data_IF_026371075105
#
_entry.id   IF_026371075105
#
_cell.length_a   1.000
_cell.length_b   1.000
_cell.length_c   1.000
_cell.angle_alpha   90.00
_cell.angle_beta   90.00
_cell.angle_gamma   90.00
#
_symmetry.space_group_name_H-M   'P 1'
#
loop_
_entity.id
_entity.type
_entity.pdbx_description
1 polymer ?
#
# COMPACT_ATOMS: atom_id res chain seq x y z
N UNK A 1 25.45 20.50 -31.91
CA UNK A 1 24.75 19.17 -32.10
C UNK A 1 24.06 19.53 -30.39
N UNK A 2 22.96 19.22 -29.92
CA UNK A 2 22.64 19.14 -28.53
C UNK A 2 21.84 18.06 -28.80
N UNK A 3 22.50 17.05 -28.32
CA UNK A 3 21.70 15.55 -28.07
C UNK A 3 20.97 15.34 -26.91
N UNK A 4 19.86 15.03 -26.70
CA UNK A 4 18.68 15.21 -25.55
C UNK A 4 18.44 13.72 -25.16
N UNK A 5 17.98 13.08 -24.61
CA UNK A 5 17.12 11.87 -23.38
C UNK A 5 16.02 12.26 -22.90
N UNK A 6 15.13 12.02 -23.01
CA UNK A 6 14.24 11.99 -22.25
C UNK A 6 13.17 11.03 -21.78
N UNK A 7 13.38 10.28 -20.53
CA UNK A 7 12.70 9.16 -20.12
C UNK A 7 11.62 9.02 -19.47
N UNK A 8 10.36 8.59 -20.12
CA UNK A 8 8.95 8.33 -19.34
C UNK A 8 8.78 7.39 -18.09
N UNK A 9 8.46 7.38 -16.90
CA UNK A 9 7.50 6.29 -16.05
C UNK A 9 8.84 6.99 -15.20
N UNK A 10 8.35 5.55 -13.98
CA UNK A 10 9.02 6.08 -12.22
C UNK A 10 10.93 5.49 -12.87
N UNK A 11 11.08 5.49 -13.41
CA UNK A 11 12.52 4.48 -13.93
C UNK A 11 13.30 5.94 -14.95
N UNK A 12 12.09 6.60 -15.69
CA UNK A 12 13.17 7.80 -16.70
C UNK A 12 13.06 8.70 -15.58
N UNK A 13 12.57 9.24 -14.53
CA UNK A 13 12.57 10.21 -13.23
C UNK A 13 13.71 9.85 -12.80
N UNK A 14 13.83 8.87 -12.45
CA UNK A 14 14.79 8.56 -11.24
C UNK A 14 16.31 8.52 -12.14
N UNK A 15 16.54 7.97 -13.51
CA UNK A 15 17.84 8.33 -13.78
C UNK A 15 18.13 9.66 -14.04
N UNK A 16 17.08 10.62 -14.31
CA UNK A 16 17.16 11.77 -14.50
C UNK A 16 17.99 12.12 -12.98
N UNK A 17 16.97 12.45 -11.91
CA UNK A 17 17.68 12.79 -10.77
C UNK A 17 19.04 12.29 -10.68
N UNK A 18 19.63 10.76 -11.04
CA UNK A 18 20.90 10.12 -10.96
C UNK A 18 21.68 10.87 -11.09
N UNK A 19 21.54 11.16 -12.74
CA UNK A 19 22.69 11.70 -13.39
C UNK A 19 22.81 12.97 -13.24
N UNK A 20 21.64 13.63 -12.62
CA UNK A 20 22.61 15.61 -12.32
C UNK A 20 22.73 15.17 -10.98
N UNK A 21 23.01 13.87 -9.84
CA UNK A 21 23.57 13.84 -8.76
C UNK A 21 25.58 13.09 -9.37
N UNK A 22 25.12 12.28 -10.38
CA UNK A 22 26.18 12.03 -10.64
C UNK A 22 27.43 12.70 -11.45
N UNK A 23 26.81 13.78 -11.68
CA UNK A 23 27.66 14.96 -13.04
C UNK A 23 27.75 16.23 -12.31
N UNK A 24 27.52 16.52 -11.11
CA UNK A 24 27.57 17.21 -10.10
C UNK A 24 29.44 17.12 -9.11
N UNK A 25 29.50 15.62 -9.59
CA UNK A 25 30.75 15.54 -8.99
C UNK A 25 30.96 15.89 -7.67
N UNK A 26 30.10 16.18 -6.90
CA UNK A 26 29.70 16.32 -5.62
C UNK A 26 28.82 15.73 -4.47
N UNK A 27 29.68 15.02 -4.09
CA UNK A 27 28.64 14.14 -2.30
C UNK A 27 27.68 15.33 -1.79
N UNK A 28 27.40 16.56 -1.46
CA UNK A 28 26.75 17.88 -1.54
C UNK A 28 25.30 17.70 -2.00
N UNK A 29 25.68 17.47 -3.87
CA UNK A 29 24.64 17.19 -4.45
C UNK A 29 23.65 15.81 -4.14
N UNK A 30 24.89 14.95 -3.37
CA UNK A 30 23.57 13.65 -3.03
C UNK A 30 23.11 13.78 -1.53
N UNK A 31 24.14 14.73 -0.72
CA UNK A 31 23.31 15.33 1.00
C UNK A 31 22.13 15.65 0.23
N UNK A 32 22.15 16.75 -0.59
CA UNK A 32 21.23 17.67 -0.44
C UNK A 32 19.72 16.97 -0.84
N UNK A 33 20.24 16.17 -2.03
CA UNK A 33 18.62 14.81 -2.28
C UNK A 33 18.07 13.98 -1.19
N UNK A 34 19.11 13.39 -0.39
CA UNK A 34 18.97 12.80 0.54
C UNK A 34 17.78 13.22 1.90
N UNK A 35 18.36 14.78 2.01
CA UNK A 35 17.71 15.69 2.74
C UNK A 35 16.19 15.89 2.68
N UNK A 36 15.97 16.13 1.46
CA UNK A 36 14.46 16.31 1.02
C UNK A 36 13.23 15.06 1.38
N UNK A 37 14.15 13.42 1.63
CA UNK A 37 13.21 12.54 2.51
C UNK A 37 13.09 13.15 3.70
N UNK A 38 11.82 12.10 4.08
CA UNK A 38 10.80 12.62 5.46
C UNK A 38 11.15 10.95 6.01
N UNK A 39 11.25 11.21 7.47
CA UNK A 39 11.26 9.94 8.19
C UNK A 39 10.94 9.90 9.30
N UNK A 40 8.96 9.85 9.40
CA UNK A 40 8.17 10.10 10.45
C UNK A 40 8.57 9.68 11.61
N UNK A 41 9.07 8.10 11.40
CA UNK A 41 9.35 7.37 13.09
C UNK A 41 10.56 7.54 13.18
N UNK A 42 11.60 8.25 13.19
CA UNK A 42 12.55 8.95 13.55
C UNK A 42 12.08 10.06 15.27
N UNK A 43 12.46 9.25 15.81
CA UNK A 43 12.40 10.19 17.29
C UNK A 43 13.23 11.04 17.33
N UNK A 44 14.15 11.29 16.95
CA UNK A 44 16.20 12.18 16.98
C UNK A 44 15.71 12.78 15.07
N UNK A 45 15.47 13.29 14.28
CA UNK A 45 15.18 13.25 13.34
C UNK A 45 15.90 12.85 11.92
N UNK A 46 16.03 13.40 10.75
CA UNK A 46 16.13 12.55 9.81
C UNK A 46 17.97 11.48 10.18
N UNK A 47 17.42 10.37 9.02
CA UNK A 47 18.79 9.96 8.94
C UNK A 47 20.47 10.53 8.95
N UNK A 48 21.11 10.46 9.84
CA UNK A 48 22.75 10.92 9.28
C UNK A 48 23.29 10.55 8.20
N UNK A 49 22.76 11.55 7.06
CA UNK A 49 23.35 11.53 5.81
C UNK A 49 25.09 12.30 5.60
N UNK A 50 25.59 13.45 7.35
CA UNK A 50 26.37 13.62 7.03
C UNK A 50 27.81 12.79 6.59
N UNK A 51 29.20 13.13 6.60
CA UNK A 51 30.13 12.35 6.10
C UNK A 51 30.29 11.59 5.11
N UNK A 52 29.70 11.35 4.36
CA UNK A 52 29.95 10.09 3.19
C UNK A 52 30.78 10.77 2.71
N UNK A 53 31.67 9.82 2.26
CA UNK A 53 33.09 9.52 2.03
C UNK A 53 32.96 9.19 0.27
N UNK A 54 32.02 8.08 0.01
CA UNK A 54 31.54 7.62 -1.23
C UNK A 54 30.33 7.27 -1.14
N UNK A 55 29.71 7.17 -2.77
CA UNK A 55 28.50 6.82 -3.05
C UNK A 55 28.69 5.78 -3.81
N UNK A 56 27.74 4.83 -4.22
CA UNK A 56 27.12 3.99 -5.40
C UNK A 56 26.12 3.79 -5.51
N UNK A 57 25.45 3.99 -6.80
CA UNK A 57 24.27 3.74 -7.38
C UNK A 57 24.01 2.98 -7.88
N UNK A 58 22.90 1.76 -7.48
CA UNK A 58 22.57 0.71 -9.03
C UNK A 58 21.02 0.92 -8.91
N UNK A 59 21.00 1.40 -10.00
CA UNK A 59 19.75 1.57 -10.90
C UNK A 59 18.85 0.71 -11.54
N UNK A 60 17.16 0.41 -10.98
CA UNK A 60 16.61 -0.45 -11.69
C UNK A 60 17.62 -2.41 -10.92
N UNK A 61 17.95 -2.12 -10.07
CA UNK A 61 18.77 -3.67 -9.82
C UNK A 61 17.79 -5.04 -9.57
N UNK A 62 17.54 -5.37 -10.14
CA UNK A 62 16.60 -6.79 -9.93
C UNK A 62 17.26 -7.56 -8.80
N UNK A 63 16.80 -8.32 -8.05
CA UNK A 63 16.98 -8.89 -6.95
C UNK A 63 16.05 -10.50 -6.86
N UNK A 64 15.37 -10.74 -7.83
CA UNK A 64 15.21 -11.96 -8.52
C UNK A 64 13.28 -11.84 -7.65
N UNK A 65 13.41 -12.95 -6.56
CA UNK A 65 11.82 -13.14 -6.37
C UNK A 65 12.17 -11.84 -5.40
N UNK A 66 12.66 -11.16 -4.89
CA UNK A 66 12.60 -9.83 -3.65
C UNK A 66 12.26 -8.80 -4.89
N UNK A 67 12.46 -8.54 -6.15
CA UNK A 67 11.36 -7.78 -7.15
C UNK A 67 12.89 -6.56 -7.48
N UNK A 68 12.53 -6.13 -8.09
CA UNK A 68 13.49 -5.15 -8.95
C UNK A 68 13.46 -4.07 -8.11
N UNK A 69 14.71 -3.05 -7.54
CA UNK A 69 14.20 -1.99 -6.98
C UNK A 69 14.58 -0.88 -7.95
N UNK A 70 14.35 0.23 -8.11
CA UNK A 70 14.08 1.61 -8.89
C UNK A 70 15.34 2.13 -8.61
N UNK A 71 15.54 2.07 -7.29
CA UNK A 71 17.36 2.67 -6.86
C UNK A 71 17.93 2.25 -5.43
N UNK A 72 19.35 1.93 -5.70
CA UNK A 72 19.53 1.64 -4.43
C UNK A 72 20.97 2.39 -4.50
N UNK A 73 21.28 3.06 -2.78
CA UNK A 73 21.99 4.20 -2.92
C UNK A 73 23.09 3.24 -1.86
N UNK A 74 24.22 3.28 -2.25
CA UNK A 74 25.38 2.36 -1.39
C UNK A 74 25.91 3.74 -0.76
N UNK A 75 26.12 4.00 0.81
CA UNK A 75 26.81 4.64 1.11
C UNK A 75 28.42 4.68 2.07
N UNK A 76 29.39 4.67 1.62
CA UNK A 76 30.66 4.66 2.57
C UNK A 76 30.91 5.99 3.76
N UNK A 77 30.73 5.72 4.73
CA UNK A 77 30.80 7.14 5.72
C UNK A 77 32.23 6.36 6.22
N UNK A 78 32.65 7.52 6.70
CA UNK A 78 34.06 7.15 7.69
C UNK A 78 34.39 6.17 9.02
N UNK A 79 33.02 5.88 9.72
CA UNK A 79 32.69 5.42 10.88
C UNK A 79 31.63 4.33 10.13
N UNK A 80 30.87 4.13 9.16
CA UNK A 80 29.57 3.13 9.01
C UNK A 80 29.63 3.31 7.37
N UNK A 81 28.65 1.90 7.13
CA UNK A 81 28.01 1.82 6.11
C UNK A 81 26.56 1.80 5.82
N UNK A 82 25.84 2.86 5.22
CA UNK A 82 24.62 3.11 4.31
C UNK A 82 23.80 2.57 3.48
N UNK A 83 22.99 1.97 3.15
CA UNK A 83 22.02 1.44 2.18
C UNK A 83 20.31 2.43 2.03
N UNK A 84 20.25 2.90 0.65
CA UNK A 84 19.05 4.10 0.80
C UNK A 84 18.18 2.90 -0.20
N UNK A 85 17.45 2.82 0.19
CA UNK A 85 16.77 1.40 -1.18
C UNK A 85 15.12 2.32 -1.31
N UNK A 86 14.98 2.71 -2.68
CA UNK A 86 14.18 3.47 -2.91
C UNK A 86 13.17 2.57 -4.22
N UNK A 87 11.89 2.73 -3.68
CA UNK A 87 10.71 1.88 -4.66
C UNK A 87 10.03 3.47 -5.03
N UNK A 88 9.84 3.72 -6.49
CA UNK A 88 8.95 5.01 -7.14
C UNK A 88 7.79 4.11 -7.49
N UNK A 89 6.49 5.27 -7.53
CA UNK A 89 5.36 5.14 -8.07
C UNK A 89 5.21 6.89 -9.16
N UNK A 90 4.63 6.34 -10.09
CA UNK A 90 3.82 7.88 -11.10
C UNK A 90 2.88 7.67 -10.87
N UNK A 91 2.25 8.86 -11.52
CA UNK A 91 0.44 8.67 -11.76
C UNK A 91 -0.06 8.18 -12.35
N UNK A 92 0.33 7.99 -13.85
CA UNK A 92 0.26 7.44 -15.05
C UNK A 92 -1.50 7.44 -15.10
N UNK A 93 -1.93 6.61 -16.46
CA UNK A 93 -3.14 7.43 -16.85
C UNK A 93 -4.13 6.40 -15.81
N UNK A 94 -3.61 5.76 -14.79
CA UNK A 94 -4.64 5.15 -13.94
C UNK A 94 -4.08 5.17 -12.31
N UNK A 95 -3.59 6.31 -12.09
CA UNK A 95 -3.17 6.99 -10.46
C UNK A 95 -3.76 5.90 -9.75
N UNK A 96 -2.46 5.57 -8.69
CA UNK A 96 -2.98 4.96 -7.47
C UNK A 96 -2.33 6.01 -6.10
N UNK A 97 -3.23 6.72 -5.52
CA UNK A 97 -2.95 7.10 -4.23
C UNK A 97 -2.20 6.00 -3.21
N UNK A 98 -1.22 6.58 -2.14
CA UNK A 98 -0.76 5.84 -1.04
C UNK A 98 -1.56 5.27 -0.53
N UNK A 99 -2.73 5.35 -0.01
CA UNK A 99 -3.51 4.93 0.35
C UNK A 99 -4.56 3.95 -0.22
N UNK A 100 -4.70 4.08 -1.43
CA UNK A 100 -5.04 2.68 -2.88
C UNK A 100 -3.93 1.61 -2.53
N UNK A 101 -2.58 1.80 -2.59
CA UNK A 101 -1.31 1.17 -2.80
C UNK A 101 -1.52 0.26 -1.30
N UNK A 102 -1.97 0.88 -0.10
CA UNK A 102 -2.39 0.17 0.98
C UNK A 102 -3.41 -0.88 0.93
N UNK A 103 -4.44 -0.50 0.43
CA UNK A 103 -5.53 -1.52 -0.07
C UNK A 103 -5.38 -2.61 -0.88
N UNK A 104 -4.40 -1.86 -1.75
CA UNK A 104 -3.98 -3.57 -2.33
C UNK A 104 -3.00 -4.00 -1.92
N UNK A 105 -2.23 -3.87 -1.05
CA UNK A 105 -1.34 -4.63 0.07
C UNK A 105 -1.78 -5.23 1.15
N UNK A 106 -3.27 -4.26 1.51
CA UNK A 106 -4.01 -5.37 2.39
C UNK A 106 -4.61 -6.15 1.79
N UNK A 107 -5.22 -6.02 0.56
CA UNK A 107 -5.61 -7.46 -0.17
C UNK A 107 -4.72 -8.25 -0.75
N UNK A 108 -3.61 -8.13 -1.08
CA UNK A 108 -2.16 -8.97 -0.82
C UNK A 108 -2.21 -10.04 0.47
N UNK A 109 -2.17 -9.47 1.32
CA UNK A 109 -1.94 -9.99 2.57
C UNK A 109 -3.21 -10.95 2.57
N UNK A 110 -4.06 -10.61 2.13
CA UNK A 110 -5.62 -11.32 2.70
C UNK A 110 -5.51 -12.49 1.68
N UNK A 111 -4.54 -12.53 0.42
CA UNK A 111 -4.76 -13.89 -0.32
C UNK A 111 -4.91 -13.07 -1.90
N UNK A 112 -5.46 -11.95 -2.31
CA UNK A 112 -5.20 -11.56 -3.44
C UNK A 112 -3.70 -11.44 -4.11
N UNK A 113 -3.15 -12.92 -5.13
CA UNK A 113 -1.77 -12.13 -5.10
C UNK A 113 -1.82 -11.52 -6.62
N UNK A 114 -3.31 -10.58 -6.83
CA UNK A 114 -2.87 -10.16 -8.10
C UNK A 114 -2.12 -8.35 -8.06
N UNK A 115 -2.42 -7.95 -7.00
CA UNK A 115 -1.64 -6.47 -6.30
C UNK A 115 0.15 -7.06 -5.92
N UNK A 116 0.94 -7.84 -6.55
CA UNK A 116 2.14 -8.21 -6.21
C UNK A 116 3.25 -6.73 -6.45
N UNK A 117 2.71 -6.02 -7.65
CA UNK A 117 3.09 -4.35 -7.75
C UNK A 117 3.11 -3.28 -7.09
N UNK A 118 2.30 -3.72 -5.83
CA UNK A 118 2.00 -2.00 -5.23
C UNK A 118 2.85 -1.87 -3.97
N UNK A 119 3.31 -0.63 -3.86
CA UNK A 119 4.30 -0.32 -3.45
C UNK A 119 5.01 -1.05 -2.19
N UNK A 120 3.91 -1.07 -1.11
CA UNK A 120 3.87 -1.73 0.05
C UNK A 120 4.26 -3.39 0.18
N UNK A 121 4.25 -4.14 -1.15
CA UNK A 121 4.32 -5.44 -1.25
C UNK A 121 5.90 -5.08 -1.91
N UNK A 122 6.37 -4.39 -2.53
CA UNK A 122 7.47 -4.16 -2.99
C UNK A 122 8.35 -3.70 -1.68
N UNK A 123 8.21 -2.67 -1.14
CA UNK A 123 8.87 -2.17 -0.09
C UNK A 123 9.37 -3.50 0.86
N UNK A 124 8.14 -4.86 1.43
CA UNK A 124 8.51 -5.42 2.08
C UNK A 124 9.41 -6.61 1.57
N UNK A 125 9.30 -7.06 0.63
CA UNK A 125 10.60 -7.75 -0.63
C UNK A 125 11.58 -6.81 0.01
N UNK A 126 11.54 -5.72 0.07
CA UNK A 126 13.16 -4.90 0.31
C UNK A 126 13.59 -5.27 1.36
N UNK A 127 12.64 -4.99 2.41
CA UNK A 127 12.96 -5.66 4.05
C UNK A 127 13.19 -7.01 4.00
N UNK A 128 12.71 -7.84 3.11
CA UNK A 128 12.98 -9.39 3.26
C UNK A 128 14.17 -9.57 2.23
N UNK A 129 14.78 -8.86 1.58
CA UNK A 129 16.18 -8.78 0.65
C UNK A 129 17.57 -8.48 1.84
N UNK A 130 17.08 -7.61 3.16
CA UNK A 130 17.92 -7.15 3.24
C UNK A 130 17.96 -8.25 4.62
N UNK A 131 17.29 -9.07 5.14
CA UNK A 131 17.19 -10.35 5.17
C UNK A 131 18.02 -11.68 4.97
N UNK A 132 17.88 -11.76 3.87
CA UNK A 132 18.50 -13.11 3.07
C UNK A 132 20.02 -12.39 2.61
N UNK A 133 20.11 -11.20 2.50
CA UNK A 133 21.28 -10.57 2.36
C UNK A 133 22.31 -10.75 3.42
N UNK A 134 21.59 -10.51 4.85
CA UNK A 134 22.54 -11.09 6.16
C UNK A 134 22.62 -12.63 6.18
N UNK A 135 22.48 -13.15 5.54
CA UNK A 135 23.01 -14.55 5.30
C UNK A 135 23.44 -15.15 3.92
N UNK A 136 23.92 -14.96 3.29
CA UNK A 136 23.87 -15.54 1.65
C UNK A 136 24.09 -17.04 1.15
N UNK A 137 24.50 -17.77 2.73
CA UNK A 137 25.43 -19.50 2.18
C UNK A 137 24.58 -19.93 3.30
N UNK A 138 23.00 -19.37 3.56
CA UNK A 138 21.92 -20.05 4.07
C UNK A 138 20.80 -20.57 3.68
N UNK A 139 19.82 -21.53 3.77
CA UNK A 139 18.76 -21.48 3.24
C UNK A 139 17.78 -20.32 4.03
N UNK A 140 17.04 -19.36 2.90
CA UNK A 140 16.52 -18.70 3.72
C UNK A 140 15.23 -18.70 4.05
N UNK A 141 14.49 -18.82 5.28
CA UNK A 141 12.96 -18.98 5.69
C UNK A 141 11.92 -18.88 4.80
N UNK A 142 11.18 -19.92 4.71
CA UNK A 142 10.05 -20.26 3.94
C UNK A 142 9.16 -18.54 4.15
N UNK A 143 8.55 -17.89 3.58
CA UNK A 143 7.27 -16.76 3.19
C UNK A 143 6.22 -17.74 3.75
N UNK A 144 5.65 -17.43 4.81
CA UNK A 144 4.01 -17.63 4.70
C UNK A 144 3.15 -17.25 3.38
N UNK A 145 3.50 -16.42 2.95
CA UNK A 145 2.91 -15.26 2.20
C UNK A 145 3.10 -15.81 0.78
N UNK A 146 4.34 -16.26 0.40
CA UNK A 146 5.38 -16.24 -1.09
C UNK A 146 5.81 -17.69 -0.79
N UNK A 147 5.99 -18.15 0.26
CA UNK A 147 6.92 -19.60 -0.33
C UNK A 147 8.47 -19.70 -0.44
N UNK A 148 8.97 -20.55 -0.89
CA UNK A 148 10.64 -19.73 -0.98
C UNK A 148 10.33 -18.89 -1.86
N UNK A 149 12.08 -18.10 -1.39
CA UNK A 149 12.34 -16.44 -1.81
C UNK A 149 13.70 -17.01 -2.72
N UNK A 150 14.08 -16.97 -3.09
CA UNK A 150 15.87 -17.12 -3.65
C UNK A 150 16.49 -15.54 -4.44
N UNK A 151 17.62 -15.51 -4.62
CA UNK A 151 18.84 -14.26 -5.48
C UNK A 151 18.53 -15.01 -6.62
N UNK A 152 18.14 -16.30 -7.28
CA UNK A 152 18.26 -17.15 -8.28
C UNK A 152 20.04 -17.36 -8.38
N UNK A 153 20.30 -17.70 -9.50
CA UNK A 153 21.59 -18.29 -9.98
C UNK A 153 22.52 -16.96 -11.26
N UNK A 154 21.99 -15.59 -11.02
CA UNK A 154 22.16 -14.91 -12.34
C UNK A 154 23.03 -13.94 -11.50
N UNK A 155 24.55 -14.12 -12.30
CA UNK A 155 25.52 -13.71 -11.75
C UNK A 155 25.82 -11.94 -11.44
N UNK A 156 24.83 -11.05 -11.98
CA UNK A 156 24.80 -9.52 -11.49
C UNK A 156 24.28 -9.66 -10.08
N UNK A 157 22.94 -10.37 -10.34
CA UNK A 157 21.86 -10.54 -8.66
C UNK A 157 22.85 -10.66 -8.07
N UNK A 158 23.76 -11.61 -7.56
CA UNK A 158 24.24 -12.18 -6.83
C UNK A 158 25.66 -11.55 -6.67
N UNK A 159 26.00 -10.38 -7.66
CA UNK A 159 27.37 -9.24 -7.25
C UNK A 159 26.63 -8.45 -6.45
N UNK A 160 25.01 -8.03 -6.77
CA UNK A 160 24.48 -7.03 -6.42
C UNK A 160 24.10 -7.09 -4.78
N UNK A 161 23.97 -8.36 -4.57
CA UNK A 161 23.30 -8.53 -3.37
C UNK A 161 24.59 -8.94 -2.08
N UNK A 162 25.49 -9.64 -2.59
CA UNK A 162 27.27 -9.75 -2.21
C UNK A 162 27.08 -7.81 -1.72
N UNK A 163 27.21 -7.17 -2.76
CA UNK A 163 27.72 -5.90 -2.33
C UNK A 163 26.47 -5.59 -1.06
N UNK A 164 25.40 -5.63 -1.62
CA UNK A 164 24.31 -4.93 -0.39
C UNK A 164 24.45 -5.61 1.11
N UNK A 165 25.24 -6.76 1.21
CA UNK A 165 25.44 -7.34 2.50
C UNK A 165 26.36 -6.25 3.44
N UNK A 166 26.93 -6.13 2.77
CA UNK A 166 28.20 -5.03 3.32
C UNK A 166 27.65 -3.84 3.94
N UNK A 167 26.58 -3.68 3.49
CA UNK A 167 25.45 -2.28 4.10
C UNK A 167 24.57 -2.31 4.56
N UNK A 168 23.72 -3.71 4.62
CA UNK A 168 22.68 -4.20 5.33
C UNK A 168 22.38 -3.79 7.17
N UNK A 169 23.15 -3.33 7.92
CA UNK A 169 23.58 -3.15 9.31
C UNK A 169 22.41 -1.66 9.28
N UNK A 170 22.57 -1.18 8.16
CA UNK A 170 21.80 0.27 8.29
C UNK A 170 21.11 0.79 6.98
N UNK A 171 19.57 -0.06 6.80
CA UNK A 171 19.61 0.03 5.35
C UNK A 171 18.42 1.10 5.65
N UNK A 172 17.54 1.97 4.83
CA UNK A 172 16.81 2.72 5.15
C UNK A 172 15.61 2.57 3.63
N UNK A 173 14.16 2.40 4.08
CA UNK A 173 13.49 2.33 3.09
C UNK A 173 12.66 3.84 2.12
N UNK A 174 12.58 4.04 1.04
CA UNK A 174 11.86 5.19 0.74
C UNK A 174 11.00 5.59 -0.10
N UNK A 175 9.82 5.46 0.19
CA UNK A 175 8.42 5.74 -0.80
C UNK A 175 8.72 7.14 -1.98
N UNK A 176 9.08 6.83 -2.94
CA UNK A 176 8.75 8.21 -3.68
C UNK A 176 7.46 7.89 -4.84
N UNK A 177 6.60 9.16 -4.09
CA UNK A 177 5.22 8.83 -4.70
C UNK A 177 5.06 9.99 -4.89
N UNK A 178 3.39 9.67 -6.32
CA UNK A 178 3.49 10.89 -6.65
C UNK A 178 2.09 11.92 -5.91
N UNK A 179 1.86 11.64 -4.67
CA UNK A 179 1.11 12.28 -3.77
C UNK A 179 1.18 13.35 -3.23
N UNK A 180 0.16 14.06 -2.72
CA UNK A 180 0.86 15.33 -2.04
C UNK A 180 1.40 15.38 -0.44
N UNK A 181 2.46 16.16 -0.45
CA UNK A 181 3.31 15.59 1.14
C UNK A 181 2.75 15.13 2.15
N UNK A 182 1.52 16.21 2.47
CA UNK A 182 0.54 15.98 3.49
C UNK A 182 -0.42 14.78 3.67
N UNK A 183 -0.88 14.46 2.35
CA UNK A 183 -1.36 13.29 1.82
C UNK A 183 -0.41 12.00 2.81
N UNK A 184 0.32 12.04 2.07
CA UNK A 184 1.37 11.15 2.55
C UNK A 184 1.47 11.42 4.17
N UNK A 185 2.40 12.27 4.42
CA UNK A 185 1.87 12.68 6.02
C UNK A 185 1.39 12.34 6.94
N UNK A 186 -0.01 12.19 6.76
CA UNK A 186 -0.88 11.89 7.69
C UNK A 186 -1.16 10.06 6.93
N UNK A 187 -0.83 9.71 5.87
CA UNK A 187 -1.08 8.60 5.97
C UNK A 187 0.18 7.74 6.58
N UNK A 188 1.54 8.08 6.78
CA UNK A 188 2.20 7.72 7.62
C UNK A 188 2.19 7.27 9.28
N UNK A 189 2.02 8.73 9.59
CA UNK A 189 1.39 9.23 10.77
C UNK A 189 0.11 8.23 11.49
N UNK A 190 -1.05 8.08 10.62
CA UNK A 190 -2.04 7.61 11.00
C UNK A 190 -2.09 5.78 10.50
N UNK A 191 -2.11 5.71 9.23
CA UNK A 191 -2.75 4.61 9.10
C UNK A 191 -1.33 3.46 9.19
N UNK A 192 -0.56 3.81 8.03
CA UNK A 192 1.16 3.06 8.70
C UNK A 192 1.35 2.56 10.00
N UNK A 193 1.44 3.87 10.96
CA UNK A 193 2.34 3.96 11.90
C UNK A 193 1.55 2.97 12.74
N UNK A 194 -0.30 3.32 13.07
CA UNK A 194 -1.28 2.11 13.49
C UNK A 194 -1.69 0.89 13.00
N UNK A 195 -0.77 0.27 12.07
CA UNK A 195 -0.72 -0.99 11.28
C UNK A 195 -0.11 -1.76 12.17
N UNK A 196 -1.19 -2.79 12.62
CA UNK A 196 -0.91 -4.05 13.72
C UNK A 196 -1.55 -5.03 12.67
N UNK A 197 0.41 -5.84 12.61
CA UNK A 197 0.18 -7.28 11.65
C UNK A 197 -0.08 -8.39 12.31
N UNK A 198 -0.09 -9.27 11.95
CA UNK A 198 0.28 -10.96 12.63
C UNK A 198 2.05 -10.83 12.23
N UNK A 199 2.49 -10.99 12.87
CA UNK A 199 4.50 -11.07 13.25
C UNK A 199 4.92 -12.53 12.48
N UNK A 200 3.76 -13.43 12.53
CA UNK A 200 4.00 -14.70 11.85
C UNK A 200 3.61 -14.51 10.29
N UNK A 201 2.81 -13.48 9.94
CA UNK A 201 2.73 -13.43 8.64
C UNK A 201 3.63 -12.74 7.96
N UNK A 202 4.12 -11.60 8.80
CA UNK A 202 5.09 -10.64 8.58
C UNK A 202 6.32 -10.10 9.68
N UNK A 203 7.01 -11.52 9.31
CA UNK A 203 7.75 -11.02 10.28
C UNK A 203 9.13 -9.99 10.33
N UNK A 204 9.68 -9.32 9.09
CA UNK A 204 9.96 -8.62 9.04
C UNK A 204 9.55 -7.01 8.75
N UNK A 205 8.44 -6.74 9.16
CA UNK A 205 7.58 -5.60 9.02
C UNK A 205 8.51 -4.89 10.13
N UNK A 206 9.51 -3.91 9.63
CA UNK A 206 9.64 -2.59 10.70
C UNK A 206 9.57 -1.49 9.69
N UNK A 207 8.78 -0.42 10.28
CA UNK A 207 8.03 1.10 9.95
C UNK A 207 9.22 1.87 10.21
N UNK A 208 10.34 1.64 11.30
CA UNK A 208 11.49 2.71 12.06
C UNK A 208 12.48 3.36 11.12
N UNK A 209 12.51 2.26 10.34
CA UNK A 209 13.58 2.66 8.65
C UNK A 209 12.82 3.03 7.74
N UNK A 210 11.57 2.99 7.33
CA UNK A 210 10.68 3.44 6.22
C UNK A 210 10.05 5.52 6.43
N UNK A 211 11.24 6.04 5.08
CA UNK A 211 10.56 7.49 5.19
C UNK A 211 9.79 7.90 3.51
N UNK A 212 9.69 8.43 3.47
CA UNK A 212 9.20 8.98 1.90
C UNK A 212 9.64 10.03 1.31
N UNK A 213 9.19 10.21 -0.15
CA UNK A 213 9.80 12.35 -0.82
C UNK A 213 8.24 11.63 -2.23
N UNK A 214 8.16 13.05 -2.01
CA UNK A 214 6.91 12.95 -2.72
C UNK A 214 7.43 13.36 -4.66
N UNK A 215 7.05 13.10 -5.20
CA UNK A 215 7.27 13.92 -6.48
C UNK A 215 7.33 15.39 -6.80
N UNK A 216 5.98 15.80 -6.43
CA UNK A 216 5.53 17.45 -5.96
C UNK A 216 6.48 17.82 -5.40
N UNK A 217 7.05 17.44 -4.27
CA UNK A 217 8.21 17.54 -3.25
C UNK A 217 9.62 17.73 -3.69
N UNK A 218 9.97 17.28 -4.46
CA UNK A 218 11.23 16.90 -5.25
C UNK A 218 11.38 17.88 -6.57
N UNK A 219 10.06 17.98 -7.53
CA UNK A 219 10.16 19.28 -8.31
C UNK A 219 10.27 20.79 -7.40
N UNK A 220 9.32 20.66 -6.67
CA UNK A 220 9.15 21.92 -6.08
C UNK A 220 11.21 22.42 -5.49
N UNK A 221 11.42 21.33 -4.74
CA UNK A 221 12.87 21.65 -3.94
C UNK A 221 13.62 22.13 -4.95
N UNK A 222 13.71 21.18 -6.48
CA UNK A 222 14.78 21.31 -7.53
C UNK A 222 14.56 22.36 -8.28
N UNK A 223 13.08 23.02 -8.36
CA UNK A 223 13.21 24.47 -8.59
C UNK A 223 13.21 25.59 -7.80
N UNK A 224 13.18 25.25 -6.62
CA UNK A 224 13.38 25.97 -5.47
C UNK A 224 15.01 26.23 -5.49
N UNK A 225 15.81 25.56 -6.03
CA UNK A 225 17.77 25.39 -5.50
C UNK A 225 18.05 26.30 -6.38
N UNK A 226 18.73 27.34 -5.49
CA UNK A 226 19.77 28.74 -6.01
C UNK A 226 20.53 28.20 -7.16
N UNK A 227 20.94 27.01 -7.61
CA UNK A 227 21.20 27.07 -8.82
C UNK A 227 20.77 25.44 -9.58
N UNK A 228 19.90 26.10 -10.45
CA UNK A 228 18.83 24.72 -11.28
C UNK A 228 19.74 24.52 -12.19
N UNK A 229 20.87 24.50 -12.19
CA UNK A 229 21.66 24.27 -13.76
C UNK A 229 22.35 22.22 -13.14
N UNK A 230 23.02 22.93 -11.43
CA UNK A 230 23.03 21.36 -11.30
C UNK A 230 21.46 20.11 -11.41
N UNK A 231 20.18 20.66 -11.57
CA UNK A 231 19.58 19.33 -11.80
C UNK A 231 18.66 19.69 -13.10
N UNK A 232 19.31 20.00 -14.27
CA UNK A 232 18.98 20.02 -15.82
C UNK A 232 18.20 19.05 -16.23
N UNK A 233 18.91 18.03 -16.04
CA UNK A 233 17.92 17.03 -16.43
C UNK A 233 16.70 16.65 -15.73
N UNK A 234 16.41 16.36 -13.57
CA UNK A 234 15.42 16.18 -13.48
C UNK A 234 14.32 17.38 -13.87
N UNK A 235 14.82 18.74 -14.41
CA UNK A 235 14.07 19.68 -14.59
C UNK A 235 13.19 19.40 -16.14
N UNK A 236 14.32 18.87 -17.02
CA UNK A 236 13.80 18.65 -18.45
C UNK A 236 12.62 17.41 -18.53
N UNK A 237 13.38 16.43 -17.48
CA UNK A 237 11.98 15.16 -16.99
C UNK A 237 10.31 15.49 -16.30
N UNK A 238 10.83 16.47 -15.83
CA UNK A 238 9.60 17.11 -15.41
C UNK A 238 8.82 17.75 -16.28
N UNK A 239 8.92 18.54 -17.08
CA UNK A 239 8.61 19.48 -17.76
C UNK A 239 8.11 18.46 -19.25
N UNK A 240 9.01 17.08 -19.33
CA UNK A 240 8.35 16.50 -20.00
C UNK A 240 7.46 15.64 -20.29
N UNK A 241 7.59 15.17 -18.77
CA UNK A 241 6.20 13.98 -18.34
C UNK A 241 5.20 15.04 -17.47
N UNK A 242 5.35 15.86 -18.01
CA UNK A 242 4.09 17.20 -17.27
C UNK A 242 2.77 16.44 -17.01
N UNK A 243 2.08 16.36 -15.79
CA UNK A 243 0.79 15.95 -15.96
C UNK A 243 1.24 14.04 -15.81
N UNK A 244 2.03 13.25 -16.07
CA UNK A 244 2.14 12.29 -15.71
C UNK A 244 2.85 11.37 -14.68
N UNK A 245 3.70 12.63 -13.81
CA UNK A 245 4.76 11.92 -12.69
C UNK A 245 3.63 12.05 -11.56
N UNK A 246 2.80 13.29 -11.72
CA UNK A 246 2.32 13.60 -9.98
C UNK A 246 1.39 14.39 -11.17
N UNK A 247 0.37 14.57 -9.87
CA UNK A 247 -1.23 15.41 -10.62
C UNK A 247 -1.26 16.62 -9.30
N UNK A 248 -0.73 17.53 -10.05
CA UNK A 248 -0.77 19.24 -8.82
C UNK A 248 -1.91 19.06 -8.39
N UNK A 249 -3.07 18.20 -8.12
CA UNK A 249 -4.44 17.60 -7.23
C UNK A 249 -4.64 16.47 -7.71
N UNK A 250 -4.43 15.42 -6.73
CA UNK A 250 -5.20 14.91 -6.31
C UNK A 250 -6.35 15.49 -6.17
N UNK A 251 -7.43 15.27 -6.74
CA UNK A 251 -8.73 16.08 -6.40
C UNK A 251 -8.80 16.02 -5.44
N UNK A 252 -9.27 16.75 -4.55
CA UNK A 252 -9.60 16.45 -3.24
C UNK A 252 -11.40 16.07 -3.47
N UNK A 253 -11.25 14.65 -4.03
CA UNK A 253 -12.80 13.84 -4.10
C UNK A 253 -12.97 13.75 -2.45
N UNK A 254 -14.01 15.17 -1.87
CA UNK A 254 -14.64 15.42 -0.84
C UNK A 254 -14.70 13.64 -0.52
N UNK A 255 -14.18 13.13 0.86
CA UNK A 255 -14.52 11.52 0.58
C UNK A 255 -15.95 11.69 0.70
N UNK A 256 -16.66 10.89 0.32
CA UNK A 256 -18.15 11.11 0.19
C UNK A 256 -18.44 10.18 1.56
N UNK A 257 -19.02 10.83 2.09
CA UNK A 257 -19.09 10.37 3.76
C UNK A 257 -20.51 9.20 4.03
N UNK A 258 -19.81 8.82 4.66
CA UNK A 258 -21.00 7.32 5.16
C UNK A 258 -22.39 7.82 5.25
N UNK A 259 -23.56 6.83 4.84
CA UNK A 259 -24.57 7.64 5.14
C UNK A 259 -25.29 8.13 3.65
N UNK A 260 -24.28 8.47 3.02
CA UNK A 260 -24.79 9.71 1.67
C UNK A 260 -25.17 8.67 0.98
N UNK A 261 -26.05 9.43 0.40
CA UNK A 261 -27.21 8.36 -0.75
C UNK A 261 -26.77 9.20 -2.05
N UNK A 262 -26.53 7.62 -2.92
CA UNK A 262 -26.54 8.31 -4.61
C UNK A 262 -26.90 7.23 -5.54
N UNK A 263 -27.13 7.80 -6.56
CA UNK A 263 -27.26 6.93 -8.02
C UNK A 263 -26.49 6.22 -8.55
N UNK A 264 -26.29 4.82 -9.00
CA UNK A 264 -25.56 4.50 -9.49
C UNK A 264 -25.83 3.63 -10.42
N UNK A 265 -25.81 3.51 -11.79
CA UNK A 265 -26.17 2.90 -13.19
C UNK A 265 -28.02 3.01 -13.11
N UNK A 266 -28.36 4.37 -12.51
CA UNK A 266 -29.69 4.43 -12.20
C UNK A 266 -30.80 3.63 -10.97
N UNK A 267 -29.54 3.01 -10.21
CA UNK A 267 -30.05 2.58 -8.55
C UNK A 267 -29.61 3.33 -7.84
N UNK A 268 -30.37 3.75 -6.87
CA UNK A 268 -30.36 4.38 -5.96
C UNK A 268 -29.74 3.10 -4.82
N UNK A 269 -28.34 3.96 -3.81
CA UNK A 269 -27.73 3.40 -3.36
C UNK A 269 -27.44 4.35 -2.16
N UNK A 270 -26.65 3.11 -0.77
CA UNK A 270 -26.12 4.13 0.09
C UNK A 270 -24.71 4.05 0.36
N UNK A 271 -23.67 5.09 0.60
CA UNK A 271 -21.92 4.75 0.60
C UNK A 271 -22.15 4.12 2.55
N UNK A 272 -21.87 3.07 2.68
CA UNK A 272 -21.61 2.46 3.64
C UNK A 272 -19.69 2.37 4.60
N UNK A 273 -19.27 2.27 3.04
CA UNK A 273 -17.56 3.10 3.90
C UNK A 273 -16.92 4.15 2.78
N UNK A 274 -16.88 5.23 3.64
CA UNK A 274 -16.32 6.59 2.52
C UNK A 274 -14.96 6.50 2.66
N UNK A 275 -14.67 6.12 1.26
CA UNK A 275 -13.80 6.31 0.67
C UNK A 275 -13.65 7.33 -0.92
N UNK A 276 -12.39 7.99 -1.15
CA UNK A 276 -12.09 9.00 -2.17
C UNK A 276 -12.18 8.43 -3.43
N UNK A 277 -11.84 7.13 -3.65
CA UNK A 277 -12.06 6.48 -5.21
C UNK A 277 -13.21 5.32 -5.54
N UNK A 278 -13.23 4.55 -4.00
CA UNK A 278 -13.56 3.47 -3.98
C UNK A 278 -14.84 3.49 -3.08
N UNK A 279 -15.73 4.29 -3.04
CA UNK A 279 -16.48 3.59 -1.38
C UNK A 279 -17.18 2.88 -1.91
N UNK A 280 -17.33 1.69 -0.73
CA UNK A 280 -18.08 0.87 -0.55
C UNK A 280 -19.90 1.25 -0.29
N UNK A 281 -20.47 0.75 -1.43
CA UNK A 281 -22.06 0.58 -0.89
C UNK A 281 -22.94 -0.13 -0.92
N UNK A 282 -24.12 -0.07 -0.54
CA UNK A 282 -25.19 -1.31 -0.47
C UNK A 282 -26.54 -0.60 -1.04
N UNK A 283 -27.27 -1.68 -1.92
CA UNK A 283 -28.48 -1.14 -2.52
C UNK A 283 -29.23 -0.09 -1.55
N UNK A 284 -29.76 1.02 -1.98
CA UNK A 284 -31.30 1.87 -1.16
C UNK A 284 -31.89 1.29 -1.04
N UNK A 285 -32.47 -0.50 -0.37
CA UNK A 285 -34.16 -1.14 -0.78
C UNK A 285 -35.14 -0.29 -0.68
N UNK A 286 -36.29 -0.11 -1.02
CA UNK A 286 -36.72 0.60 -0.55
C UNK A 286 -37.89 -0.22 0.48
N UNK A 287 -38.23 -0.23 2.25
CA UNK A 287 -39.20 -0.63 2.70
C UNK A 287 -39.32 -1.92 2.42
N UNK A 288 -38.82 -3.10 1.73
CA UNK A 288 -39.08 -4.31 1.61
C UNK A 288 -39.07 -5.28 2.68
N UNK A 289 -38.92 -6.25 3.14
CA UNK A 289 -39.31 -6.97 4.92
C UNK A 289 -38.02 -8.15 4.50
N UNK A 290 -36.62 -7.09 5.04
CA UNK A 290 -35.50 -7.57 4.56
C UNK A 290 -34.99 -8.48 5.66
N UNK A 291 -35.45 -9.82 5.32
CA UNK A 291 -35.12 -11.58 6.11
C UNK A 291 -33.72 -11.39 6.00
N UNK A 292 -32.61 -10.51 5.47
CA UNK A 292 -31.25 -10.54 5.37
C UNK A 292 -30.66 -9.50 4.99
N UNK A 293 -29.58 -9.10 5.38
CA UNK A 293 -28.49 -8.18 5.15
C UNK A 293 -28.25 -7.53 3.84
N UNK A 294 -28.14 -6.22 3.20
CA UNK A 294 -27.82 -6.08 1.96
C UNK A 294 -26.75 -6.56 1.38
N UNK A 295 -26.13 -6.96 0.58
CA UNK A 295 -24.72 -7.01 -0.14
C UNK A 295 -24.16 -5.86 -0.22
N UNK A 296 -22.70 -5.62 0.13
CA UNK A 296 -22.12 -4.67 -0.58
C UNK A 296 -20.95 -5.21 -1.68
N UNK A 297 -20.74 -3.95 -2.21
CA UNK A 297 -20.02 -3.90 -3.33
C UNK A 297 -19.36 -2.31 -3.46
N UNK A 298 -18.20 -2.29 -3.71
CA UNK A 298 -17.51 -1.21 -4.41
C UNK A 298 -17.74 -0.57 -5.80
N UNK A 299 -17.70 1.10 -5.44
CA UNK A 299 -17.96 1.51 -6.64
C UNK A 299 -17.25 2.93 -6.36
N UNK A 300 -16.96 3.36 -8.26
CA UNK A 300 -16.74 4.17 -8.12
C UNK A 300 -16.92 5.17 -7.68
N UNK A 301 -16.26 6.28 -7.39
CA UNK A 301 -16.34 7.71 -6.84
C UNK A 301 -17.17 8.73 -7.71
N UNK A 302 -16.28 8.73 -8.77
CA UNK A 302 -16.79 9.66 -10.12
C UNK A 302 -17.86 9.14 -10.65
N UNK A 303 -18.30 7.72 -10.44
CA UNK A 303 -19.67 7.15 -10.97
C UNK A 303 -20.79 7.03 -10.62
N UNK A 304 -20.98 8.13 -9.24
CA UNK A 304 -21.71 8.43 -8.18
C UNK A 304 -22.33 9.99 -8.71
N UNK A 305 -23.82 9.90 -8.73
CA UNK A 305 -24.71 11.07 -8.49
C UNK A 305 -25.24 11.35 -7.73
N UNK A 306 -24.31 12.39 -6.84
CA UNK A 306 -25.20 12.42 -5.45
C UNK A 306 -26.87 12.90 -5.38
N UNK A 307 -27.67 12.13 -4.77
CA UNK A 307 -28.63 12.32 -4.11
C UNK A 307 -29.35 13.09 -3.01
N UNK A 308 -29.81 14.54 -3.15
CA UNK A 308 -30.62 15.17 -2.31
C UNK A 308 -31.02 14.74 -1.04
N UNK A 309 -30.68 13.36 -0.89
CA UNK A 309 -31.77 12.69 0.23
C UNK A 309 -31.10 12.78 1.73
N UNK A 310 -32.11 12.56 2.75
CA UNK A 310 -31.42 12.76 4.04
C UNK A 310 -30.43 11.75 4.39
N UNK A 311 -29.34 11.90 4.91
CA UNK A 311 -28.62 10.64 5.48
C UNK A 311 -28.82 9.47 6.08
N UNK A 312 -29.04 8.14 5.67
CA UNK A 312 -29.33 6.91 6.65
C UNK A 312 -28.32 6.43 7.37
N UNK A 313 -29.37 5.73 8.64
CA UNK A 313 -28.24 5.45 9.87
C UNK A 313 -28.01 4.01 9.09
N UNK A 314 -26.68 3.77 9.24
CA UNK A 314 -25.92 2.77 8.74
C UNK A 314 -26.46 1.39 9.65
N UNK A 315 -26.07 2.17 10.73
CA UNK A 315 -26.25 0.52 12.29
C UNK A 315 -27.39 -0.29 11.75
N UNK A 316 -28.43 0.00 11.50
CA UNK A 316 -29.75 -0.76 11.44
C UNK A 316 -29.44 -2.23 9.97
N UNK A 317 -28.61 -1.50 9.14
CA UNK A 317 -27.90 -2.18 7.85
C UNK A 317 -26.68 -3.20 7.76
N UNK A 318 -26.50 -3.34 9.03
CA UNK A 318 -25.22 -4.35 9.83
C UNK A 318 -25.55 -5.35 10.98
N UNK A 319 -24.87 -6.63 10.47
CA UNK A 319 -25.21 -7.14 11.81
C UNK A 319 -24.57 -6.61 13.20
N UNK A 320 -25.19 -6.91 14.23
CA UNK A 320 -24.32 -6.41 15.33
C UNK A 320 -23.48 -7.39 15.94
N UNK A 321 -22.79 -6.90 16.46
CA UNK A 321 -22.01 -7.76 17.35
C UNK A 321 -22.47 -8.07 18.78
N UNK A 322 -22.45 -9.64 19.00
CA UNK A 322 -22.56 -10.30 20.34
C UNK A 322 -24.19 -10.64 20.22
N UNK A 323 -24.78 -10.51 18.64
CA UNK A 323 -26.11 -10.70 18.55
C UNK A 323 -26.10 -12.06 17.69
N UNK A 324 -27.15 -12.95 17.51
CA UNK A 324 -26.96 -14.25 16.90
C UNK A 324 -27.68 -14.32 15.91
N UNK A 325 -27.60 -14.36 14.79
CA UNK A 325 -28.16 -14.32 13.14
C UNK A 325 -28.03 -16.54 12.84
N UNK A 326 -29.20 -16.26 12.28
CA UNK A 326 -29.31 -17.29 10.94
C UNK A 326 -28.21 -17.27 9.78
N UNK A 327 -27.13 -18.21 9.61
CA UNK A 327 -26.07 -18.00 8.48
C UNK A 327 -26.39 -18.53 7.25
N UNK A 328 -27.28 -18.83 6.73
CA UNK A 328 -27.97 -19.11 5.08
C UNK A 328 -27.81 -19.21 4.13
N UNK A 329 -26.66 -19.05 3.17
CA UNK A 329 -26.27 -18.35 2.23
C UNK A 329 -27.08 -19.27 0.95
N UNK A 330 -26.90 -18.64 0.19
CA UNK A 330 -27.85 -19.25 -1.35
C UNK A 330 -26.82 -20.45 -2.04
N UNK A 331 -27.82 -21.56 -2.26
CA UNK A 331 -26.80 -22.57 -2.74
C UNK A 331 -25.90 -22.71 -4.10
N UNK A 332 -25.91 -21.30 -4.79
CA UNK A 332 -25.74 -20.81 -5.62
C UNK A 332 -24.26 -19.99 -5.72
N UNK A 333 -24.70 -19.26 -4.21
CA UNK A 333 -22.90 -18.58 -4.04
C UNK A 333 -22.20 -19.45 -3.29
N UNK A 334 -20.51 -18.72 -3.30
CA UNK A 334 -19.98 -19.13 -2.58
C UNK A 334 -20.11 -18.48 -0.75
N UNK A 335 -20.04 -19.44 0.09
CA UNK A 335 -20.52 -19.22 1.72
C UNK A 335 -19.39 -18.49 2.00
N UNK A 336 -17.70 -18.50 1.61
CA UNK A 336 -17.10 -17.74 2.17
C UNK A 336 -16.38 -17.37 0.96
N UNK A 337 -14.87 -16.77 1.14
CA UNK A 337 -14.27 -16.30 0.07
C UNK A 337 -13.36 -17.90 -0.18
N UNK A 338 -12.64 -18.15 -1.15
CA UNK A 338 -12.01 -19.25 -1.60
C UNK A 338 -10.67 -19.31 -0.93
N UNK A 339 -10.32 -18.57 -0.16
CA UNK A 339 -8.68 -18.54 0.29
C UNK A 339 -8.82 -18.84 1.70
N UNK A 340 -9.65 -19.27 2.32
CA UNK A 340 -10.69 -19.40 4.26
C UNK A 340 -10.43 -20.62 4.31
N UNK A 341 -10.16 -21.11 5.63
CA UNK A 341 -10.61 -23.03 5.97
C UNK A 341 -11.83 -22.84 5.62
N UNK A 342 -11.91 -24.23 6.05
CA UNK A 342 -13.36 -24.70 5.67
C UNK A 342 -14.36 -24.17 6.92
N UNK A 343 -15.53 -24.05 6.40
CA UNK A 343 -16.76 -23.10 7.17
C UNK A 343 -17.48 -24.73 7.49
N UNK A 344 -18.04 -24.87 8.62
CA UNK A 344 -19.11 -25.28 8.83
C UNK A 344 -20.24 -25.32 7.73
N UNK A 345 -20.67 -26.61 7.59
CA UNK A 345 -21.78 -26.81 6.76
C UNK A 345 -23.46 -26.05 6.90
N UNK A 346 -23.34 -25.08 6.16
CA UNK A 346 -24.79 -24.70 6.47
C UNK A 346 -25.85 -25.09 6.05
N UNK A 347 -27.40 -24.44 6.97
CA UNK A 347 -27.58 -23.53 7.68
C UNK A 347 -26.72 -23.66 8.94
N UNK A 348 -26.65 -22.47 9.83
CA UNK A 348 -25.81 -22.58 10.95
C UNK A 348 -26.33 -21.60 11.86
N UNK A 349 -26.73 -21.27 13.05
CA UNK A 349 -26.86 -20.17 13.92
C UNK A 349 -25.18 -19.70 14.63
N UNK A 350 -25.16 -18.86 14.19
CA UNK A 350 -24.03 -17.93 14.51
C UNK A 350 -24.12 -16.61 15.50
N UNK A 351 -22.90 -16.24 16.29
CA UNK A 351 -22.58 -15.21 17.14
C UNK A 351 -21.84 -14.37 16.38
N UNK A 352 -22.08 -13.31 16.13
CA UNK A 352 -21.64 -12.37 15.54
C UNK A 352 -20.58 -11.54 16.75
N UNK A 353 -18.70 -11.98 15.89
CA UNK A 353 -17.82 -11.39 16.89
C UNK A 353 -17.60 -10.02 16.81
N UNK A 354 -17.42 -9.90 14.94
CA UNK A 354 -16.89 -8.78 14.50
C UNK A 354 -17.84 -8.38 12.99
N UNK A 355 -18.99 -6.99 13.37
CA UNK A 355 -19.32 -6.69 12.08
C UNK A 355 -18.28 -6.19 11.20
N UNK A 356 -18.86 -6.21 10.19
CA UNK A 356 -18.55 -5.62 8.82
C UNK A 356 -19.09 -5.38 7.79
N UNK A 357 -18.78 -4.66 6.93
CA UNK A 357 -20.04 -4.93 5.51
C UNK A 357 -19.33 -5.61 4.24
N UNK A 358 -18.08 -5.82 4.37
CA UNK A 358 -17.78 -7.03 3.20
C UNK A 358 -17.81 -8.20 4.40
N UNK A 359 -17.33 -8.47 4.89
CA UNK A 359 -17.63 -9.53 5.66
C UNK A 359 -17.40 -9.58 7.59
N UNK A 360 -17.98 -10.48 7.67
CA UNK A 360 -18.47 -10.59 9.55
C UNK A 360 -17.65 -11.61 9.79
N UNK A 361 -17.08 -11.09 11.38
CA UNK A 361 -16.82 -12.45 11.66
C UNK A 361 -17.56 -13.18 12.71
N UNK A 362 -17.73 -14.84 12.70
CA UNK A 362 -18.94 -15.18 13.63
C UNK A 362 -18.33 -16.40 14.22
N UNK A 363 -19.19 -16.84 14.93
CA UNK A 363 -18.97 -18.17 15.66
C UNK A 363 -19.90 -19.03 15.57
N UNK A 364 -20.13 -20.83 15.58
CA UNK A 364 -20.60 -21.30 15.49
C UNK A 364 -21.96 -21.38 16.85
N UNK A 365 -23.08 -21.48 17.18
CA UNK A 365 -23.84 -21.03 18.66
C UNK A 365 -24.40 -22.76 18.51
N UNK A 366 -24.66 -23.53 19.37
CA UNK A 366 -25.77 -24.74 19.34
C UNK A 366 -26.79 -24.53 19.53
N UNK A 367 -27.64 -25.08 19.84
CA UNK A 367 -29.52 -25.14 20.43
C UNK A 367 -29.37 -24.67 21.66
N UNK A 368 -28.55 -24.82 22.75
CA UNK A 368 -28.42 -23.74 23.92
C UNK A 368 -28.00 -22.82 24.12
N UNK A 369 -27.81 -21.97 22.58
CA UNK A 369 -27.19 -20.78 23.06
C UNK A 369 -25.51 -21.15 23.19
N UNK A 370 -25.00 -22.03 23.49
CA UNK A 370 -23.28 -22.39 23.76
C UNK A 370 -22.67 -22.04 22.47
N UNK A 371 -21.25 -21.82 22.20
CA UNK A 371 -20.91 -21.37 20.89
C UNK A 371 -19.68 -22.77 21.55
N UNK A 372 -19.45 -22.81 19.50
CA UNK A 372 -18.67 -24.39 19.29
C UNK A 372 -17.82 -24.02 17.99
N UNK A 373 -16.68 -24.71 18.09
CA UNK A 373 -15.61 -24.47 17.53
C UNK A 373 -15.19 -23.08 17.39
N UNK A 374 -14.05 -23.10 15.37
CA UNK A 374 -13.01 -21.53 15.64
C UNK A 374 -14.38 -20.90 14.87
N UNK A 375 -13.68 -19.60 15.52
CA UNK A 375 -14.16 -18.15 14.42
C UNK A 375 -14.25 -18.32 12.78
N UNK A 376 -14.63 -18.34 12.34
CA UNK A 376 -14.70 -18.01 10.85
C UNK A 376 -15.58 -16.89 9.93
N UNK A 377 -15.61 -16.63 8.78
CA UNK A 377 -15.43 -15.42 8.31
C UNK A 377 -17.19 -15.91 7.01
N UNK A 378 -18.21 -15.10 7.42
CA UNK A 378 -19.50 -14.81 6.28
C UNK A 378 -19.51 -13.42 5.86
N UNK A 379 -20.11 -13.68 4.84
CA UNK A 379 -20.57 -12.46 3.76
C UNK A 379 -22.16 -12.10 4.80
N UNK A 380 -21.96 -10.35 5.38
CA UNK A 380 -23.13 -10.16 5.69
C UNK A 380 -24.95 -10.56 5.17
N UNK A 381 -24.38 -10.59 3.80
CA UNK A 381 -25.93 -10.71 3.06
C UNK A 381 -26.78 -12.36 3.49
N UNK A 382 -25.61 -13.20 3.88
CA UNK A 382 -26.43 -14.24 3.73
C UNK A 382 -26.67 -14.48 5.75
N UNK A 383 -26.56 -13.42 6.19
CA UNK A 383 -27.02 -14.05 7.89
C UNK A 383 -28.45 -12.78 7.64
N UNK A 384 -29.55 -13.96 8.30
CA UNK A 384 -30.95 -13.58 8.35
C UNK A 384 -31.34 -12.42 9.61
N UNK A 385 -31.69 -11.46 8.98
CA UNK A 385 -32.01 -10.25 10.17
C UNK A 385 -33.23 -11.09 11.39
N UNK A 386 -34.08 -11.86 11.40
CA UNK A 386 -34.58 -12.94 12.25
C UNK A 386 -34.04 -13.17 13.46
N UNK A 387 -33.11 -12.22 15.04
CA UNK A 387 -32.62 -12.61 15.30
C UNK A 387 -33.03 -13.85 16.67
N UNK A 388 -32.48 -14.54 16.60
CA UNK A 388 -33.08 -15.88 17.73
C UNK A 388 -32.43 -15.52 19.17
#
# INVERSE_FOLDING_TARGET
MAIRIDGYSERGMVNAVCEDIIRADDVLQLQTFLSWCRFPFQQQGVPDFSGITAARFLVEQGFSDFGDLDLLILLDHVDRKQAILIEAKVATDNPKCVDDQWADFSSFLRGDRKHTSSLFVQIYRKLRLIERVANLNRPFEPHPIWGDQSLGANRVVLKAAKLLAEYRANPWYVALVPDESSEVARFFSTSLRAFNHDTQQLPSWDVSRMGYLTWPDLDSHIRGEPDQTKWKRSLSAFDWNEHQIYQQRCRESESIAAGTVAAWNGQRIVIVVPATRMPRAISALPDIDMEYFPKSFLVRAEELKPLDDPRIELGVHQPKRGLTYYWHPPKTEECQPSDRAPVPAPPQLVNVRQAGWEMTRVIQVNATGMEEGDEFHVFPHHLQRRAV
#
